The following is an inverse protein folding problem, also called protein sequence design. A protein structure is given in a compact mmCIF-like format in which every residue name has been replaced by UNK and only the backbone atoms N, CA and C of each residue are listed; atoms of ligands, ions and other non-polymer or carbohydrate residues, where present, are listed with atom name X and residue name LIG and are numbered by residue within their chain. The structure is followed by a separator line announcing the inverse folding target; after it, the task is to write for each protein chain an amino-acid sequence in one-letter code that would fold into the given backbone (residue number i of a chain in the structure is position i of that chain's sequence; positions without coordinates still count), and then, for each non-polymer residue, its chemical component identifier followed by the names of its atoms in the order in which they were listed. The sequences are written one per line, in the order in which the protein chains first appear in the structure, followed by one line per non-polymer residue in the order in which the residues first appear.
data_IF_325112232952
#
_entry.id   IF_325112232952
#
_cell.length_a   1.000
_cell.length_b   1.000
_cell.length_c   1.000
_cell.angle_alpha   90.00
_cell.angle_beta   90.00
_cell.angle_gamma   90.00
#
_symmetry.space_group_name_H-M   'P 1'
#
loop_
_entity.id
_entity.type
_entity.pdbx_description
1 polymer ?
#
# COMPACT_ATOMS: atom_id res chain seq x y z
N UNK A 1 -18.81 40.63 3.78
CA UNK A 1 -18.21 41.48 2.38
C UNK A 1 -16.93 41.19 1.81
N UNK A 2 -16.70 40.60 1.02
CA UNK A 2 -15.22 39.61 0.54
C UNK A 2 -13.83 40.68 0.22
N UNK A 3 -12.98 40.30 0.80
CA UNK A 3 -11.87 41.49 -0.06
C UNK A 3 -10.93 40.09 0.05
N UNK A 4 -10.70 39.31 -1.64
CA UNK A 4 -9.24 38.63 -1.64
C UNK A 4 -8.26 38.80 -0.97
N UNK A 5 -7.68 37.28 -0.75
CA UNK A 5 -5.48 37.42 -0.60
C UNK A 5 -5.88 36.10 -1.59
N UNK A 6 -5.95 36.28 -3.08
CA UNK A 6 -5.15 35.64 -3.63
C UNK A 6 -4.04 35.74 -3.26
N UNK A 7 -3.39 34.68 -2.89
CA UNK A 7 -1.62 34.68 -3.11
C UNK A 7 -1.50 33.86 -4.18
N UNK A 8 -1.16 35.19 -5.38
CA UNK A 8 -0.49 34.78 -6.51
C UNK A 8 0.93 34.31 -6.13
N UNK A 9 1.29 32.79 -6.77
CA UNK A 9 2.35 32.40 -6.90
C UNK A 9 3.58 32.86 -7.69
N UNK A 10 4.27 33.92 -7.32
CA UNK A 10 5.03 33.89 -8.60
C UNK A 10 5.95 32.27 -8.83
N UNK A 11 5.03 32.47 -10.35
CA UNK A 11 5.69 30.82 -10.49
C UNK A 11 7.77 31.18 -10.27
N UNK A 12 8.20 29.87 -9.69
CA UNK A 12 9.52 30.36 -9.78
C UNK A 12 10.21 29.73 -11.09
N UNK A 13 11.49 30.71 -11.25
CA UNK A 13 12.14 30.26 -12.41
C UNK A 13 12.36 28.63 -13.01
N UNK A 14 12.35 27.79 -11.64
CA UNK A 14 12.24 26.64 -11.88
C UNK A 14 11.06 25.63 -12.24
N UNK A 15 9.55 26.43 -12.15
CA UNK A 15 8.21 26.79 -12.43
C UNK A 15 7.94 26.62 -13.97
N UNK A 16 9.09 27.85 -14.56
CA UNK A 16 8.82 27.84 -15.52
C UNK A 16 9.34 27.01 -16.74
N UNK A 17 10.46 26.82 -16.27
CA UNK A 17 11.68 25.82 -16.86
C UNK A 17 10.59 24.04 -16.94
N UNK A 18 9.90 23.59 -15.62
CA UNK A 18 9.04 22.78 -15.61
C UNK A 18 7.74 22.69 -16.99
N UNK A 19 7.35 23.67 -16.62
CA UNK A 19 5.88 24.11 -17.71
C UNK A 19 6.34 23.71 -19.22
N UNK A 20 7.37 24.52 -19.64
CA UNK A 20 8.32 24.26 -20.95
C UNK A 20 8.78 22.96 -21.37
N UNK A 21 9.06 22.37 -20.44
CA UNK A 21 9.86 20.91 -20.19
C UNK A 21 8.34 19.85 -20.46
N UNK A 22 7.48 20.54 -19.98
CA UNK A 22 6.23 19.54 -20.01
C UNK A 22 5.79 19.49 -21.25
N UNK A 23 5.53 21.06 -21.78
CA UNK A 23 4.67 21.63 -23.13
C UNK A 23 5.68 21.02 -24.38
N UNK A 24 7.31 21.19 -24.40
CA UNK A 24 7.36 20.36 -25.41
C UNK A 24 7.53 18.97 -25.45
N UNK A 25 7.64 18.26 -24.09
CA UNK A 25 7.61 16.50 -24.20
C UNK A 25 5.90 16.49 -24.62
N UNK A 26 4.84 17.08 -24.30
CA UNK A 26 3.50 16.78 -25.18
C UNK A 26 3.72 16.65 -26.26
N UNK A 27 3.99 17.97 -26.67
CA UNK A 27 4.21 18.12 -28.05
C UNK A 27 4.80 17.26 -29.00
N UNK A 28 6.39 16.71 -28.76
CA UNK A 28 6.79 15.67 -29.05
C UNK A 28 6.20 14.15 -29.02
N UNK A 29 5.60 13.42 -28.26
CA UNK A 29 4.80 12.80 -27.82
C UNK A 29 3.21 12.44 -28.66
N UNK A 30 2.73 14.07 -28.91
CA UNK A 30 1.68 13.70 -30.19
C UNK A 30 1.72 13.52 -31.27
N UNK A 31 3.23 14.27 -31.61
CA UNK A 31 4.11 13.95 -32.76
C UNK A 31 4.27 12.28 -33.40
N UNK A 32 4.64 11.98 -32.17
CA UNK A 32 4.98 10.33 -32.03
C UNK A 32 3.66 9.47 -32.05
N UNK A 33 3.06 10.02 -31.36
CA UNK A 33 1.60 9.21 -31.20
C UNK A 33 1.45 8.88 -32.54
N UNK A 34 1.44 9.77 -33.35
CA UNK A 34 0.65 9.88 -34.54
C UNK A 34 1.57 9.13 -35.79
N UNK A 35 3.00 8.86 -35.64
CA UNK A 35 3.30 8.00 -36.37
C UNK A 35 3.36 6.68 -36.11
N UNK A 36 3.55 6.43 -34.47
CA UNK A 36 3.54 4.93 -34.09
C UNK A 36 3.51 5.24 -32.89
N UNK A 37 1.83 4.71 -32.72
CA UNK A 37 1.21 4.56 -31.31
C UNK A 37 1.93 3.94 -30.22
N UNK A 38 2.03 2.31 -31.27
CA UNK A 38 2.69 1.49 -30.31
C UNK A 38 3.68 1.37 -29.68
N UNK A 39 5.13 2.22 -30.37
CA UNK A 39 6.15 2.59 -29.95
C UNK A 39 6.36 3.79 -28.94
N UNK A 40 5.42 4.70 -29.40
CA UNK A 40 5.20 5.87 -27.72
C UNK A 40 4.37 5.38 -26.81
N UNK A 41 3.44 4.43 -26.72
CA UNK A 41 2.84 3.48 -25.45
C UNK A 41 4.09 2.60 -24.86
N UNK A 42 4.92 2.09 -25.84
CA UNK A 42 6.09 1.42 -25.11
C UNK A 42 6.91 2.35 -24.30
N UNK A 43 7.47 3.48 -24.91
CA UNK A 43 8.16 4.32 -24.23
C UNK A 43 7.77 4.60 -23.19
N UNK A 44 6.47 5.20 -23.02
CA UNK A 44 5.94 6.23 -22.10
C UNK A 44 5.36 4.66 -20.90
N UNK A 45 5.38 3.57 -21.27
CA UNK A 45 5.43 2.53 -19.89
C UNK A 45 6.58 1.88 -19.44
N UNK A 46 7.64 1.62 -20.20
CA UNK A 46 8.85 2.25 -19.75
C UNK A 46 9.66 3.34 -19.35
N UNK A 47 8.85 4.40 -18.84
CA UNK A 47 9.47 5.65 -18.31
C UNK A 47 8.50 5.72 -17.16
N UNK A 48 7.16 5.58 -17.22
CA UNK A 48 6.33 5.63 -16.06
C UNK A 48 6.24 4.69 -15.12
N UNK A 49 5.96 3.56 -15.72
CA UNK A 49 5.63 2.03 -14.62
C UNK A 49 6.72 1.56 -14.75
N UNK A 50 8.10 2.20 -14.82
CA UNK A 50 9.91 1.72 -14.53
C UNK A 50 10.31 2.30 -13.15
N UNK A 51 9.74 1.35 -12.04
CA UNK A 51 10.48 1.60 -10.45
C UNK A 51 11.77 2.23 -10.83
N UNK A 52 12.11 3.21 -9.99
CA UNK A 52 13.88 3.33 -10.04
C UNK A 52 14.26 2.48 -8.94
N UNK A 53 15.78 1.88 -9.09
CA UNK A 53 16.56 0.96 -8.57
C UNK A 53 17.54 1.78 -7.68
N UNK A 54 17.82 1.45 -6.61
CA UNK A 54 18.29 2.03 -5.39
C UNK A 54 19.42 1.08 -4.84
N UNK A 55 20.81 1.48 -4.12
CA UNK A 55 21.74 0.18 -3.39
C UNK A 55 21.23 0.10 -2.29
N UNK A 56 21.06 -0.81 -1.41
CA UNK A 56 21.39 -1.41 -0.49
C UNK A 56 22.58 -0.97 0.44
N UNK A 57 22.04 -0.41 1.83
CA UNK A 57 23.30 -0.36 2.46
C UNK A 57 23.92 -1.61 3.39
N UNK A 58 24.67 -1.06 3.59
CA UNK A 58 25.47 -2.34 4.52
C UNK A 58 24.58 -2.81 5.95
N UNK A 59 23.83 -2.60 6.43
CA UNK A 59 23.24 -2.37 7.81
C UNK A 59 21.56 -3.57 6.89
N UNK A 60 20.85 -2.79 6.12
CA UNK A 60 19.73 -3.20 5.25
C UNK A 60 20.50 -5.06 4.65
N UNK A 61 21.40 -5.12 3.84
CA UNK A 61 22.25 -6.05 3.32
C UNK A 61 22.24 -6.84 4.80
N UNK A 62 23.06 -6.88 5.90
CA UNK A 62 22.96 -7.95 6.67
C UNK A 62 21.60 -8.12 7.16
N UNK A 63 20.68 -7.58 7.72
CA UNK A 63 19.17 -7.43 8.41
C UNK A 63 18.49 -8.73 6.93
N UNK A 64 18.86 -8.23 5.25
CA UNK A 64 17.57 -9.38 4.71
C UNK A 64 18.98 -10.83 4.52
N UNK A 65 20.43 -10.74 4.53
CA UNK A 65 21.17 -12.25 4.68
C UNK A 65 20.29 -13.26 5.97
N UNK A 66 20.26 -12.44 7.51
CA UNK A 66 19.38 -12.88 8.33
C UNK A 66 17.60 -13.83 8.14
N UNK A 67 17.08 -13.05 7.03
CA UNK A 67 15.99 -13.38 6.83
C UNK A 67 15.84 -14.68 5.73
N UNK A 68 14.62 -15.62 6.37
CA UNK A 68 14.12 -16.76 5.69
C UNK A 68 13.55 -16.55 4.65
N UNK A 69 14.40 -16.38 3.20
CA UNK A 69 13.98 -16.04 1.73
C UNK A 69 12.50 -17.09 1.18
N UNK A 70 11.80 -16.47 1.08
CA UNK A 70 11.07 -17.24 -0.18
C UNK A 70 10.29 -16.08 -1.59
N UNK A 71 9.83 -17.24 -2.65
CA UNK A 71 9.44 -16.79 -3.53
C UNK A 71 7.87 -17.10 -4.21
N UNK A 72 7.44 -16.53 -5.30
CA UNK A 72 6.67 -16.99 -5.75
C UNK A 72 6.24 -16.22 -7.00
N UNK A 73 5.21 -17.09 -8.01
CA UNK A 73 5.26 -16.50 -9.24
C UNK A 73 3.84 -15.30 -9.24
N UNK A 74 4.10 -14.09 -9.92
CA UNK A 74 3.18 -13.53 -10.45
C UNK A 74 3.19 -12.72 -11.90
N UNK A 75 1.91 -12.96 -12.77
CA UNK A 75 2.23 -12.65 -14.11
C UNK A 75 3.17 -12.58 -14.99
N UNK A 76 3.90 -14.29 -14.41
CA UNK A 76 5.15 -14.26 -15.47
C UNK A 76 6.60 -13.64 -14.65
N UNK A 77 6.67 -13.30 -13.62
CA UNK A 77 7.41 -12.16 -12.33
C UNK A 77 7.44 -13.14 -11.12
N UNK A 78 8.61 -13.89 -10.99
CA UNK A 78 9.45 -14.20 -10.05
C UNK A 78 9.40 -12.80 -8.73
N UNK A 79 8.68 -12.87 -7.36
CA UNK A 79 8.30 -12.00 -6.47
C UNK A 79 9.57 -12.69 -5.23
N UNK A 80 10.18 -11.95 -4.94
CA UNK A 80 11.11 -12.10 -3.24
C UNK A 80 10.60 -11.78 -2.46
N UNK A 81 10.45 -12.56 -0.97
CA UNK A 81 10.49 -12.24 -0.08
C UNK A 81 11.14 -12.45 1.32
N UNK A 82 11.12 -12.33 2.46
CA UNK A 82 11.59 -12.30 3.06
C UNK A 82 10.55 -12.82 4.65
N UNK A 83 10.97 -13.20 5.63
CA UNK A 83 10.50 -13.93 6.72
C UNK A 83 11.61 -13.92 7.79
N UNK A 84 11.12 -13.42 9.00
CA UNK A 84 12.12 -13.36 10.04
C UNK A 84 11.18 -13.58 11.46
N UNK A 85 11.56 -14.75 12.58
CA UNK A 85 10.81 -15.40 13.52
C UNK A 85 9.56 -16.56 12.99
N UNK A 86 8.77 -16.45 14.05
CA UNK A 86 7.96 -18.05 13.78
C UNK A 86 6.59 -17.89 14.63
N UNK A 87 6.40 -16.51 15.17
CA UNK A 87 5.28 -15.91 15.42
C UNK A 87 3.81 -16.02 14.64
N UNK A 88 2.77 -15.18 14.82
CA UNK A 88 1.94 -14.11 14.11
C UNK A 88 2.61 -13.30 12.90
N UNK A 89 1.93 -13.38 11.50
CA UNK A 89 2.91 -12.72 10.84
C UNK A 89 2.77 -11.11 10.66
N UNK A 90 3.45 -10.12 10.92
CA UNK A 90 3.12 -8.75 10.52
C UNK A 90 3.42 -8.81 8.97
N UNK A 91 3.05 -8.13 7.89
CA UNK A 91 2.91 -7.87 6.48
C UNK A 91 3.14 -6.54 6.44
N UNK A 92 4.07 -5.98 6.42
CA UNK A 92 4.91 -5.14 5.62
C UNK A 92 4.97 -4.69 3.88
N UNK A 93 4.05 -3.97 3.45
CA UNK A 93 3.86 -3.49 2.20
C UNK A 93 4.70 -2.29 1.33
N UNK A 94 5.55 -2.72 0.63
CA UNK A 94 6.12 -0.91 0.20
C UNK A 94 5.70 0.37 0.12
N UNK A 95 6.21 1.29 -0.50
CA UNK A 95 5.78 2.00 -1.68
C UNK A 95 6.40 2.04 -3.17
N UNK A 96 5.72 2.98 -4.00
CA UNK A 96 6.49 2.92 -5.69
C UNK A 96 7.88 3.40 -5.13
N UNK A 97 9.04 2.88 -5.86
CA UNK A 97 10.46 3.15 -5.93
C UNK A 97 11.11 2.77 -4.26
N UNK A 98 10.13 1.88 -3.80
CA UNK A 98 10.54 1.04 -1.98
C UNK A 98 11.25 -0.11 -2.66
N UNK A 99 11.20 -0.91 -1.22
CA UNK A 99 11.35 -2.33 -1.34
C UNK A 99 11.08 -2.87 0.07
N UNK A 100 11.13 -4.07 0.24
CA UNK A 100 10.59 -4.94 1.92
C UNK A 100 11.37 -4.30 2.67
N UNK A 101 12.60 -3.69 2.68
CA UNK A 101 13.41 -3.74 3.78
C UNK A 101 13.28 -2.62 4.11
N UNK A 102 12.68 -1.47 3.82
CA UNK A 102 12.79 -0.05 3.99
C UNK A 102 12.42 0.13 5.50
N UNK A 103 10.83 -0.71 6.16
CA UNK A 103 10.72 -0.93 6.95
C UNK A 103 11.65 -1.56 8.15
N UNK A 104 12.91 -1.38 8.23
CA UNK A 104 13.35 -2.14 8.84
C UNK A 104 13.71 -1.65 10.34
N UNK A 105 13.46 -0.36 10.74
CA UNK A 105 13.06 0.14 12.05
C UNK A 105 12.00 -0.16 12.93
N UNK A 106 10.95 -0.88 12.37
CA UNK A 106 10.11 -1.64 13.03
C UNK A 106 9.99 -2.98 13.27
N UNK A 107 11.21 -3.62 12.76
CA UNK A 107 11.64 -5.25 12.77
C UNK A 107 11.92 -5.82 14.24
N UNK A 108 12.44 -4.94 14.90
CA UNK A 108 13.25 -5.40 15.91
C UNK A 108 12.22 -4.95 17.36
N UNK A 109 11.12 -4.48 17.20
CA UNK A 109 10.49 -3.92 18.16
C UNK A 109 8.89 -5.23 18.21
N UNK A 110 8.61 -5.00 17.38
CA UNK A 110 7.59 -6.56 16.93
C UNK A 110 8.38 -7.67 16.78
N UNK A 111 9.54 -8.20 16.53
CA UNK A 111 9.61 -9.12 16.85
C UNK A 111 10.08 -9.58 18.48
N UNK A 112 10.56 -8.70 18.85
CA UNK A 112 10.39 -8.58 20.68
C UNK A 112 9.13 -9.03 21.12
N UNK A 113 8.37 -8.58 20.87
CA UNK A 113 6.86 -8.93 20.75
C UNK A 113 6.05 -10.19 20.44
N UNK A 114 7.21 -10.55 20.10
CA UNK A 114 6.87 -11.78 19.55
C UNK A 114 6.14 -12.14 17.77
N UNK A 115 6.28 -11.10 17.52
CA UNK A 115 5.39 -11.59 15.80
C UNK A 115 6.79 -11.71 14.80
N UNK A 116 6.15 -12.48 14.03
CA UNK A 116 7.32 -12.97 12.56
C UNK A 116 6.99 -11.37 12.07
N UNK A 117 8.03 -11.21 10.79
CA UNK A 117 7.80 -10.09 10.32
C UNK A 117 8.47 -10.65 8.25
N UNK A 118 7.03 -10.19 7.86
CA UNK A 118 6.70 -10.35 6.55
C UNK A 118 6.92 -9.67 5.49
N UNK A 119 8.15 -9.58 4.26
CA UNK A 119 8.04 -8.56 3.26
C UNK A 119 8.49 -9.01 2.43
N UNK A 120 8.06 -8.23 0.94
CA UNK A 120 8.55 -9.11 -0.18
C UNK A 120 8.80 -7.57 -1.00
N UNK A 121 9.52 -7.66 -2.31
CA UNK A 121 10.00 -6.22 -2.81
C UNK A 121 8.85 -6.78 -4.22
N UNK A 122 8.21 -5.99 -4.08
CA UNK A 122 6.92 -5.54 -4.97
C UNK A 122 7.20 -6.14 -6.71
N UNK A 123 6.84 -6.16 -7.98
CA UNK A 123 7.04 -6.58 -9.27
C UNK A 123 8.04 -5.68 -9.73
N UNK A 124 9.01 -6.07 -10.42
CA UNK A 124 9.74 -4.92 -10.60
C UNK A 124 10.71 -4.04 -9.73
N UNK A 125 10.32 -4.15 -8.36
CA UNK A 125 11.27 -3.63 -7.75
C UNK A 125 12.50 -4.78 -6.91
N UNK A 126 13.48 -3.93 -6.57
CA UNK A 126 14.41 -5.00 -5.43
C UNK A 126 15.11 -5.95 -6.49
N UNK A 127 14.77 -7.16 -5.20
CA UNK A 127 15.47 -8.34 -5.53
C UNK A 127 13.99 -9.27 -6.68
N UNK A 128 13.06 -8.83 -6.88
CA UNK A 128 11.47 -9.29 -7.56
C UNK A 128 12.11 -8.69 -9.06
N UNK A 129 11.83 -9.99 -9.90
CA UNK A 129 12.30 -10.09 -11.30
C UNK A 129 10.94 -8.81 -11.77
N UNK A 130 11.84 -8.35 -13.02
CA UNK A 130 10.60 -7.18 -14.05
C UNK A 130 11.29 -6.12 -14.53
N UNK A 131 10.74 -5.52 -15.48
CA UNK A 131 11.20 -4.03 -15.83
C UNK A 131 10.34 -2.69 -15.85
N UNK A 132 9.00 -3.15 -15.32
CA UNK A 132 8.08 -2.40 -15.09
C UNK A 132 7.25 -2.78 -13.96
N UNK A 133 6.73 -2.24 -13.46
CA UNK A 133 5.32 -2.51 -12.55
C UNK A 133 3.85 -1.27 -12.73
N UNK A 134 2.78 -2.13 -12.00
CA UNK A 134 1.70 -1.77 -11.90
C UNK A 134 0.76 -1.77 -10.63
N UNK A 135 -0.04 -1.16 -10.71
CA UNK A 135 -0.71 -1.51 -9.31
C UNK A 135 -1.72 -2.61 -9.29
N UNK A 136 -2.37 -3.12 -10.63
CA UNK A 136 -2.74 -4.55 -10.56
C UNK A 136 -1.75 -5.79 -10.34
N UNK A 137 -0.92 -5.22 -10.58
CA UNK A 137 0.42 -6.83 -9.95
C UNK A 137 0.55 -6.34 -8.79
N UNK A 138 0.23 -4.96 -8.19
CA UNK A 138 0.72 -4.62 -6.24
C UNK A 138 -0.72 -5.47 -6.04
N UNK A 139 -1.98 -5.48 -6.42
CA UNK A 139 -3.34 -5.84 -5.54
C UNK A 139 -3.29 -7.78 -5.61
N UNK A 140 -2.91 -8.19 -6.91
CA UNK A 140 -2.29 -9.88 -7.21
C UNK A 140 -1.73 -10.14 -6.25
N UNK A 141 -0.50 -9.59 -5.99
CA UNK A 141 0.51 -9.89 -5.22
C UNK A 141 0.67 -9.42 -3.51
N UNK A 142 -0.08 -8.64 -3.18
CA UNK A 142 -0.36 -8.98 -1.93
C UNK A 142 -1.58 -9.89 -1.37
N UNK A 143 -2.80 -9.89 -2.09
CA UNK A 143 -3.30 -10.52 -1.96
C UNK A 143 -3.09 -12.66 -2.34
N UNK A 144 -2.09 -12.50 -2.92
CA UNK A 144 -1.40 -14.17 -2.79
C UNK A 144 -0.45 -14.16 -1.63
N UNK A 145 0.04 -13.29 -1.12
CA UNK A 145 0.54 -13.86 0.18
C UNK A 145 -0.46 -13.72 1.06
N UNK A 146 -1.33 -12.94 1.59
CA UNK A 146 -2.25 -13.25 2.14
C UNK A 146 -3.39 -14.37 2.48
N UNK A 147 -3.80 -14.81 0.71
CA UNK A 147 -4.74 -16.19 0.65
C UNK A 147 -3.71 -17.37 0.51
N UNK A 148 -2.43 -17.20 0.60
CA UNK A 148 -1.37 -18.34 0.33
C UNK A 148 -1.81 -19.49 1.74
N UNK A 149 -2.35 -20.49 1.46
CA UNK A 149 -3.26 -21.57 2.67
C UNK A 149 -2.13 -21.93 4.34
N UNK A 150 -0.78 -21.75 4.30
CA UNK A 150 -0.69 -22.30 5.10
C UNK A 150 1.18 -21.26 5.89
N UNK A 151 1.81 -20.16 5.09
CA UNK A 151 2.59 -19.89 5.56
C UNK A 151 3.61 -18.87 6.01
N UNK A 152 2.65 -17.46 6.56
CA UNK A 152 2.46 -16.74 7.30
C UNK A 152 2.21 -16.16 8.75
N UNK A 153 0.21 -16.75 8.34
CA UNK A 153 -0.47 -16.51 9.96
C UNK A 153 -0.77 -14.66 10.18
N UNK A 154 -1.14 -14.34 8.87
CA UNK A 154 -0.79 -12.71 9.31
C UNK A 154 -1.73 -12.11 9.83
N UNK A 155 -1.62 -11.63 11.25
CA UNK A 155 -2.19 -10.85 12.02
C UNK A 155 -2.43 -9.36 12.18
N UNK A 156 -1.42 -9.16 11.50
CA UNK A 156 -1.24 -7.28 10.92
C UNK A 156 -0.63 -7.00 9.68
N UNK A 157 -0.66 -5.61 8.85
CA UNK A 157 -0.40 -4.94 7.92
C UNK A 157 -0.32 -3.79 8.51
N UNK A 158 1.13 -3.50 7.18
CA UNK A 158 1.94 -1.81 7.22
C UNK A 158 2.43 -1.86 6.22
N UNK A 159 1.50 -0.98 5.82
CA UNK A 159 1.69 -0.57 4.19
C UNK A 159 1.76 0.97 3.66
N UNK A 160 2.87 1.03 3.19
CA UNK A 160 3.14 2.63 2.77
C UNK A 160 2.73 3.14 1.33
N UNK A 161 2.20 4.33 1.14
CA UNK A 161 1.88 4.80 -0.04
C UNK A 161 0.95 3.81 -1.30
N UNK A 162 1.45 3.43 -2.16
CA UNK A 162 0.98 2.90 -3.29
C UNK A 162 0.62 1.51 -2.39
N UNK A 163 1.24 0.97 -1.97
CA UNK A 163 1.19 -0.21 -1.14
C UNK A 163 -0.40 -0.66 -0.04
N UNK A 164 0.15 1.16 0.44
CA UNK A 164 -1.89 0.84 1.36
C UNK A 164 -2.72 1.04 -0.13
N UNK A 165 -2.35 1.68 -1.06
CA UNK A 165 -3.41 1.20 -2.35
C UNK A 165 -3.78 -0.06 -2.48
N UNK A 166 -3.42 -1.29 -2.38
CA UNK A 166 -2.88 -2.08 -2.55
C UNK A 166 -3.73 -2.90 -1.67
N UNK A 167 -3.06 -2.54 -0.26
CA UNK A 167 -3.57 -3.33 0.99
C UNK A 167 -5.66 -3.01 1.07
N UNK A 168 -5.39 -1.38 0.62
CA UNK A 168 -7.51 -1.62 0.57
C UNK A 168 -7.94 -2.35 -0.15
N UNK A 169 -7.74 -2.30 -1.48
CA UNK A 169 -7.90 -3.04 -2.50
C UNK A 169 -8.43 -4.63 -2.20
N UNK A 170 -7.26 -5.16 -1.56
CA UNK A 170 -7.46 -6.72 -1.08
C UNK A 170 -8.65 -6.41 0.04
N UNK A 171 -8.13 -5.96 0.89
CA UNK A 171 -9.12 -5.83 2.11
C UNK A 171 -10.84 -5.45 2.01
N UNK A 172 -11.03 -5.09 0.84
CA UNK A 172 -12.21 -4.70 0.46
C UNK A 172 -12.81 -5.77 -0.39
N UNK A 173 -11.55 -6.24 -1.33
CA UNK A 173 -12.03 -7.73 -2.06
C UNK A 173 -12.35 -9.09 -1.27
N UNK A 174 -11.29 -9.18 -0.65
CA UNK A 174 -10.93 -10.38 0.48
C UNK A 174 -12.50 -10.30 1.48
N UNK A 175 -12.54 -9.51 1.66
CA UNK A 175 -13.71 -9.02 2.90
C UNK A 175 -12.95 -9.95 4.16
N UNK A 176 -11.17 -9.43 3.62
CA UNK A 176 -10.71 -9.58 5.12
C UNK A 176 -10.36 -8.41 6.22
N UNK A 177 -10.57 -9.14 7.59
CA UNK A 177 -10.46 -8.30 9.10
C UNK A 177 -9.02 -8.58 9.75
N UNK A 178 -8.34 -7.55 8.97
CA UNK A 178 -6.80 -7.74 9.72
C UNK A 178 -6.19 -6.26 9.99
N UNK A 179 -6.29 -6.07 11.61
CA UNK A 179 -5.44 -4.75 11.88
C UNK A 179 -4.37 -4.23 11.26
N UNK A 180 -4.63 -2.76 10.62
CA UNK A 180 -3.99 -2.67 9.06
C UNK A 180 -3.75 -1.05 10.03
N UNK A 181 -2.39 -0.71 9.33
CA UNK A 181 -1.59 0.44 8.97
C UNK A 181 -1.48 0.97 8.22
N UNK A 182 -1.68 2.21 7.80
CA UNK A 182 -1.33 2.69 6.44
C UNK A 182 -0.30 4.06 6.55
N UNK A 183 0.49 4.20 6.03
CA UNK A 183 1.45 4.98 6.23
C UNK A 183 1.60 5.79 4.65
N UNK A 184 1.48 7.58 4.52
CA UNK A 184 1.05 7.90 3.35
C UNK A 184 0.10 7.42 2.68
N UNK A 185 -0.66 6.80 2.74
CA UNK A 185 -1.45 6.17 1.68
C UNK A 185 -2.31 6.77 0.14
N UNK A 186 -2.18 6.16 -0.79
CA UNK A 186 -2.38 6.93 -2.34
C UNK A 186 -3.76 6.31 -2.15
N UNK A 187 -4.99 7.41 -1.79
CA UNK A 187 -6.16 6.68 -1.75
C UNK A 187 -6.78 7.26 -2.92
N UNK A 188 -6.74 8.56 -3.73
CA UNK A 188 -6.91 8.70 -4.95
C UNK A 188 -6.31 8.61 -6.24
N UNK A 189 -5.81 7.02 -6.12
CA UNK A 189 -4.63 6.78 -7.15
C UNK A 189 -5.08 6.96 -8.63
N UNK A 190 -6.24 7.10 -8.69
CA UNK A 190 -6.45 7.37 -10.28
C UNK A 190 -6.31 8.72 -11.00
N UNK A 191 -6.66 10.11 -9.88
CA UNK A 191 -6.41 11.13 -9.64
C UNK A 191 -4.91 11.18 -9.74
N UNK A 192 -3.98 10.56 -8.84
CA UNK A 192 -2.34 10.88 -8.69
C UNK A 192 -1.89 10.29 -10.03
N UNK A 193 -2.39 9.52 -10.28
CA UNK A 193 -1.75 8.85 -11.82
C UNK A 193 -2.15 9.31 -12.84
N UNK A 194 -3.06 10.19 -12.63
CA UNK A 194 -2.98 11.16 -13.88
C UNK A 194 -2.17 12.30 -13.79
N UNK A 195 -2.31 12.52 -12.64
CA UNK A 195 -1.59 13.68 -12.10
C UNK A 195 -0.11 13.88 -12.58
N UNK A 196 0.58 12.40 -12.21
CA UNK A 196 1.60 12.13 -12.73
C UNK A 196 2.09 12.04 -14.19
N UNK A 197 1.14 11.43 -15.04
CA UNK A 197 1.63 11.20 -16.67
C UNK A 197 1.07 12.36 -17.11
N UNK A 198 0.40 13.68 -16.37
CA UNK A 198 0.53 14.93 -16.88
C UNK A 198 1.66 15.38 -17.00
N UNK A 199 2.44 15.34 -15.52
CA UNK A 199 3.38 16.26 -15.24
C UNK A 199 4.59 15.66 -16.04
N UNK A 200 4.94 14.93 -16.33
CA UNK A 200 5.84 14.40 -17.32
C UNK A 200 5.26 14.46 -18.95
N UNK A 201 4.39 15.09 -18.99
CA UNK A 201 4.02 15.73 -20.09
C UNK A 201 2.87 14.97 -21.11
N UNK A 202 2.61 13.68 -20.52
CA UNK A 202 1.84 12.62 -21.34
C UNK A 202 0.75 13.44 -21.98
N UNK A 203 0.44 13.11 -22.97
CA UNK A 203 -1.03 13.91 -23.64
C UNK A 203 -1.90 12.70 -22.79
N UNK A 204 -3.31 13.26 -22.34
CA UNK A 204 -4.32 12.49 -21.92
C UNK A 204 -5.00 11.30 -23.24
N UNK A 205 -4.84 11.19 -23.97
CA UNK A 205 -4.95 9.98 -25.29
C UNK A 205 -3.82 9.08 -25.04
N UNK A 206 -2.85 9.21 -24.52
CA UNK A 206 -2.18 8.41 -24.39
C UNK A 206 -1.81 7.93 -23.20
N UNK A 207 -2.36 8.15 -21.70
CA UNK A 207 -2.72 7.95 -20.85
C UNK A 207 -3.68 6.71 -20.65
N UNK A 208 -5.11 7.50 -21.45
CA UNK A 208 -5.81 6.47 -21.64
C UNK A 208 -6.11 5.37 -21.92
N UNK A 209 -5.17 5.30 -23.26
CA UNK A 209 -4.81 3.81 -23.90
C UNK A 209 -3.54 3.11 -23.35
N UNK A 210 -2.92 3.62 -22.61
CA UNK A 210 -2.14 2.93 -21.36
C UNK A 210 -2.63 2.15 -20.08
N UNK A 211 -3.64 3.31 -19.90
CA UNK A 211 -4.35 2.69 -18.73
C UNK A 211 -5.23 1.56 -19.65
N UNK A 212 -6.23 1.61 -20.11
CA UNK A 212 -7.32 0.67 -20.87
C UNK A 212 -6.27 -0.57 -21.22
N UNK A 213 -4.90 -0.52 -22.11
CA UNK A 213 -4.03 -2.13 -21.91
C UNK A 213 -3.77 -2.51 -20.54
N UNK A 214 -3.43 -2.23 -19.56
CA UNK A 214 -3.38 -2.33 -18.36
C UNK A 214 -4.81 -3.29 -17.57
N UNK A 215 -5.68 -2.29 -17.77
CA UNK A 215 -7.29 -2.89 -17.15
C UNK A 215 -7.80 -3.76 -18.00
N UNK A 216 -7.54 -4.31 -19.53
CA UNK A 216 -7.53 -5.31 -20.19
C UNK A 216 -6.80 -6.58 -19.85
N UNK A 217 -5.49 -5.90 -19.43
CA UNK A 217 -4.44 -7.13 -19.19
C UNK A 217 -5.05 -8.05 -17.94
N UNK A 218 -5.18 -7.04 -16.84
CA UNK A 218 -5.74 -7.59 -15.55
C UNK A 218 -7.28 -7.81 -15.25
N UNK A 219 -7.91 -7.67 -15.86
CA UNK A 219 -9.40 -7.76 -15.26
C UNK A 219 -9.76 -6.77 -14.35
N UNK A 220 -9.31 -5.60 -14.33
CA UNK A 220 -9.53 -4.96 -13.03
C UNK A 220 -9.89 -3.37 -13.76
N UNK A 221 -10.51 -2.46 -12.91
CA UNK A 221 -10.07 -0.59 -13.77
C UNK A 221 -9.77 0.05 -12.59
N UNK A 222 -9.10 0.99 -13.22
CA UNK A 222 -8.60 1.84 -11.94
C UNK A 222 -10.29 3.16 -11.37
N UNK A 223 -10.99 2.90 -12.48
CA UNK A 223 -12.18 3.51 -12.40
C UNK A 223 -12.95 2.40 -10.81
N UNK A 224 -13.13 1.48 -10.79
CA UNK A 224 -14.22 0.50 -9.78
C UNK A 224 -12.96 0.26 -8.57
N UNK A 225 -12.02 -0.08 -8.76
CA UNK A 225 -10.94 -0.60 -8.14
C UNK A 225 -9.81 0.31 -7.44
N UNK A 226 -10.34 1.93 -7.68
CA UNK A 226 -9.68 2.63 -6.98
C UNK A 226 -10.11 2.49 -5.39
N UNK A 227 -8.53 2.80 -4.74
CA UNK A 227 -9.50 2.91 -3.06
C UNK A 227 -9.91 4.00 -2.44
N UNK A 228 -10.07 4.41 -3.19
CA UNK A 228 -11.19 6.01 -2.77
C UNK A 228 -12.61 5.06 -2.38
N UNK A 229 -12.79 4.13 -3.76
CA UNK A 229 -14.38 3.45 -3.92
C UNK A 229 -14.74 2.25 -3.37
N UNK A 230 -13.12 1.75 -2.93
CA UNK A 230 -12.91 0.42 -2.20
C UNK A 230 -13.40 0.55 -0.92
N UNK A 231 -13.32 1.68 -0.14
CA UNK A 231 -12.83 2.53 1.83
C UNK A 231 -14.24 1.75 1.93
N UNK A 232 -15.42 1.89 2.10
CA UNK A 232 -16.91 2.03 2.60
C UNK A 232 -16.69 0.46 2.50
N UNK A 233 -16.16 -0.56 1.82
CA UNK A 233 -16.33 -1.91 2.30
C UNK A 233 -15.53 -2.79 3.10
N UNK A 234 -14.41 -1.79 3.40
CA UNK A 234 -12.97 -2.04 4.32
C UNK A 234 -13.60 -2.55 5.75
N UNK A 235 -13.28 -4.03 6.90
CA UNK A 235 -14.34 -3.70 7.60
C UNK A 235 -12.80 -4.54 8.72
N UNK A 236 -11.91 -3.20 9.30
CA UNK A 236 -11.02 -3.55 9.87
C UNK A 236 -10.97 -2.25 10.78
N UNK A 237 -9.92 -2.50 12.01
CA UNK A 237 -9.20 -1.88 12.88
C UNK A 237 -8.21 -0.82 11.88
N UNK A 238 -8.32 0.13 11.63
CA UNK A 238 -7.28 0.80 10.66
C UNK A 238 -6.84 2.09 10.90
N UNK A 239 -5.22 2.34 10.94
CA UNK A 239 -4.96 3.46 11.65
C UNK A 239 -4.14 4.22 10.26
N UNK A 240 -4.55 5.22 10.27
CA UNK A 240 -3.29 6.15 9.00
C UNK A 240 -2.68 7.14 9.63
N UNK A 241 -1.44 7.30 9.07
CA UNK A 241 0.14 7.93 9.68
C UNK A 241 0.10 8.90 8.04
N UNK A 242 -0.04 10.20 8.58
CA UNK A 242 -0.13 10.81 7.09
C UNK A 242 0.51 12.55 7.58
N UNK A 243 2.37 12.86 7.05
CA UNK A 243 2.15 13.99 7.53
C UNK A 243 1.99 15.35 6.74
N UNK A 244 1.49 16.23 7.42
CA UNK A 244 0.94 17.54 6.49
C UNK A 244 1.27 18.28 5.44
N UNK A 245 2.75 18.09 5.77
CA UNK A 245 3.56 18.41 4.31
C UNK A 245 4.23 17.68 3.81
N UNK A 246 3.49 16.19 3.47
CA UNK A 246 3.76 15.02 2.47
C UNK A 246 3.43 15.99 1.12
N UNK A 247 4.59 16.48 0.30
CA UNK A 247 4.41 16.96 -0.95
C UNK A 247 4.70 15.89 -1.94
N UNK A 248 4.48 14.09 -2.09
CA UNK A 248 4.50 12.90 -2.67
C UNK A 248 2.49 12.85 -2.94
N UNK A 249 1.89 12.56 -1.63
CA UNK A 249 0.54 12.53 -1.39
C UNK A 249 0.02 13.65 -0.59
N UNK A 250 -1.06 14.09 -1.09
CA UNK A 250 -2.09 15.01 -0.43
C UNK A 250 -2.57 14.60 0.81
N UNK A 251 -2.14 14.78 1.44
CA UNK A 251 -2.59 14.71 2.66
C UNK A 251 -3.82 14.66 3.51
N UNK A 252 -4.74 15.93 2.59
CA UNK A 252 -6.27 15.83 2.85
C UNK A 252 -7.27 14.59 1.99
N UNK A 253 -6.16 13.97 1.54
CA UNK A 253 -6.89 12.89 1.30
C UNK A 253 -7.03 11.55 1.89
N UNK A 254 -6.16 11.71 2.78
CA UNK A 254 -6.00 11.13 4.24
C UNK A 254 -7.36 11.54 5.15
N UNK A 255 -7.29 12.92 5.49
CA UNK A 255 -7.93 13.32 6.36
C UNK A 255 -9.64 13.45 5.96
N UNK A 256 -9.96 12.85 4.84
CA UNK A 256 -11.32 12.89 3.97
C UNK A 256 -11.31 11.35 4.34
N UNK A 257 -10.52 10.65 3.98
CA UNK A 257 -10.90 9.01 4.20
C UNK A 257 -11.12 8.55 5.40
N UNK A 258 -10.78 9.18 6.72
CA UNK A 258 -10.66 8.80 8.08
C UNK A 258 -11.73 9.44 8.86
N UNK A 259 -12.47 10.44 7.87
CA UNK A 259 -14.04 10.42 8.30
C UNK A 259 -15.17 9.75 7.63
N UNK A 260 -14.52 8.70 6.37
CA UNK A 260 -15.94 7.95 6.02
C UNK A 260 -15.98 6.77 6.88
N UNK A 261 -15.39 6.34 8.21
CA UNK A 261 -15.87 5.15 8.86
C UNK A 261 -15.44 5.61 10.21
N UNK A 262 -15.96 4.86 11.45
CA UNK A 262 -15.68 5.06 12.31
C UNK A 262 -14.59 4.58 12.93
N UNK A 263 -14.16 3.48 12.19
CA UNK A 263 -12.98 2.44 12.48
C UNK A 263 -11.45 2.60 11.97
N UNK A 264 -11.65 3.90 11.16
CA UNK A 264 -10.47 4.23 10.76
C UNK A 264 -10.22 5.64 11.68
N UNK A 265 -8.82 5.30 12.08
CA UNK A 265 -8.11 6.52 13.39
C UNK A 265 -7.05 6.98 12.29
N UNK A 266 -7.14 8.73 12.89
CA UNK A 266 -5.88 9.73 11.80
C UNK A 266 -4.98 9.73 12.61
N UNK A 267 -3.87 9.73 12.80
CA UNK A 267 -2.61 10.10 13.47
C UNK A 267 -2.29 11.17 12.25
N UNK A 268 -2.15 12.45 12.56
CA UNK A 268 -1.13 13.29 11.52
C UNK A 268 0.52 13.87 12.23
N UNK A 269 1.04 14.34 11.32
CA UNK A 269 2.52 14.61 11.21
C UNK A 269 2.65 15.51 11.27
N UNK A 270 3.85 16.22 11.23
CA UNK A 270 4.11 17.59 10.29
C UNK A 270 6.25 17.65 10.36
N UNK A 271 6.18 17.56 9.08
CA UNK A 271 7.57 18.17 8.77
C UNK A 271 8.27 16.99 8.65
N UNK A 272 7.63 15.80 8.56
CA UNK A 272 8.33 14.40 8.58
C UNK A 272 8.34 13.95 6.83
N UNK A 273 7.60 14.66 6.17
CA UNK A 273 6.95 14.38 4.80
C UNK A 273 6.81 12.76 4.40
N UNK A 274 6.84 12.44 2.96
CA UNK A 274 6.28 11.36 2.42
C UNK A 274 7.53 9.47 2.76
N UNK A 275 8.47 10.15 3.43
CA UNK A 275 9.50 8.85 3.70
C UNK A 275 9.84 8.77 5.11
N UNK A 276 10.33 9.93 5.76
CA UNK A 276 10.38 9.92 7.24
C UNK A 276 9.59 9.10 8.52
N UNK A 277 8.32 9.63 7.73
CA UNK A 277 7.59 8.64 8.77
C UNK A 277 7.96 6.92 8.49
N UNK A 278 8.75 6.64 7.86
CA UNK A 278 9.07 5.30 8.22
C UNK A 278 10.25 4.87 8.42
N UNK A 279 10.79 5.87 9.39
CA UNK A 279 11.93 5.43 10.32
C UNK A 279 12.11 6.52 11.48
N UNK A 280 10.67 7.57 11.68
CA UNK A 280 10.90 8.26 12.89
C UNK A 280 10.27 7.79 13.61
N UNK A 281 10.95 7.94 14.77
CA UNK A 281 11.45 7.21 16.27
C UNK A 281 10.04 6.97 16.74
N UNK A 282 8.94 8.16 17.21
CA UNK A 282 7.74 7.98 17.59
C UNK A 282 6.52 7.09 16.76
N UNK A 283 6.78 8.08 15.42
CA UNK A 283 6.02 6.95 14.88
C UNK A 283 6.17 5.51 14.21
N UNK A 284 7.82 4.73 14.70
CA UNK A 284 7.77 3.41 14.80
C UNK A 284 7.57 3.06 15.87
N UNK A 285 7.70 3.52 17.09
CA UNK A 285 6.77 3.27 18.45
C UNK A 285 5.68 3.09 18.43
N UNK A 286 4.64 4.32 18.10
CA UNK A 286 3.29 4.47 17.93
C UNK A 286 2.94 3.60 17.39
N UNK A 287 3.18 3.21 16.16
CA UNK A 287 2.59 1.92 14.98
C UNK A 287 2.80 0.37 15.74
N UNK A 288 4.35 0.43 16.25
CA UNK A 288 4.04 -0.78 17.04
C UNK A 288 3.14 -0.81 17.89
N UNK A 289 3.09 -0.20 18.79
CA UNK A 289 2.20 -0.47 19.97
C UNK A 289 0.98 -0.73 19.61
N UNK A 290 0.33 0.07 18.13
CA UNK A 290 -1.01 0.10 18.14
C UNK A 290 -1.03 -1.31 17.42
N UNK A 291 -0.30 -2.25 16.71
CA UNK A 291 -0.03 -3.24 15.91
C UNK A 291 -0.68 -4.66 17.50
N UNK A 292 0.42 -4.06 18.40
CA UNK A 292 0.52 -4.80 19.47
C UNK A 292 -0.74 -4.91 19.74
N UNK A 293 -1.52 -4.27 20.88
CA UNK A 293 -2.93 -3.64 21.20
C UNK A 293 -3.79 -3.78 20.26
N UNK A 294 -3.74 -4.08 18.84
CA UNK A 294 -5.06 -4.93 18.65
C UNK A 294 -4.92 -6.49 18.63
N UNK A 295 -4.03 -6.89 18.31
CA UNK A 295 -3.74 -8.56 18.46
C UNK A 295 -4.15 -8.63 19.73
N UNK A 296 -3.80 -8.01 21.11
CA UNK A 296 -4.11 -8.04 21.98
C UNK A 296 -5.63 -8.29 22.25
N UNK A 297 -6.46 -7.24 22.03
CA UNK A 297 -8.03 -6.93 22.08
C UNK A 297 -8.41 -8.31 21.37
N UNK A 298 -8.06 -8.69 20.10
CA UNK A 298 -8.52 -9.62 19.83
C UNK A 298 -8.52 -10.97 20.45
N UNK A 299 -7.86 -11.21 20.43
CA UNK A 299 -7.14 -12.14 21.73
C UNK A 299 -8.09 -12.44 23.03
N UNK A 300 -8.57 -11.38 23.58
CA UNK A 300 -9.60 -11.42 24.76
C UNK A 300 -10.72 -11.56 24.27
N UNK A 301 -11.57 -11.05 22.84
CA UNK A 301 -12.90 -10.82 22.36
C UNK A 301 -13.16 -12.75 21.28
N UNK A 302 -11.76 -12.87 21.55
CA UNK A 302 -11.64 -14.30 21.19
C UNK A 302 -12.21 -15.40 22.76
N UNK A 303 -11.50 -15.55 23.52
CA UNK A 303 -11.91 -15.93 24.92
C UNK A 303 -12.41 -15.66 25.05
N UNK A 304 -13.09 -14.23 25.51
CA UNK A 304 -14.62 -14.49 25.90
C UNK A 304 -15.98 -14.81 25.40
N UNK A 305 -15.91 -14.77 24.33
CA UNK A 305 -16.33 -15.95 23.05
C UNK A 305 -16.71 -17.39 23.69
N UNK A 306 -15.39 -17.93 23.61
CA UNK A 306 -15.11 -18.86 24.37
C UNK A 306 -15.58 -19.48 25.51
N UNK A 307 -15.44 -18.45 26.16
CA UNK A 307 -16.06 -18.52 27.49
C UNK A 307 -17.88 -18.71 27.65
N UNK A 308 -18.61 -17.91 26.95
CA UNK A 308 -19.58 -17.29 26.27
C UNK A 308 -20.57 -18.88 26.30
N UNK A 309 -19.22 -19.71 25.13
CA UNK A 309 -20.41 -21.01 24.97
C UNK A 309 -20.10 -22.05 25.88
N UNK A 310 -19.31 -22.20 26.68
CA UNK A 310 -18.87 -22.91 27.36
C UNK A 310 -19.68 -22.69 28.26
N UNK A 311 -20.82 -22.14 28.52
CA UNK A 311 -21.33 -21.98 29.52
C UNK A 311 -23.30 -22.32 29.68
N UNK A 312 -23.01 -22.23 28.08
CA UNK A 312 -24.50 -22.91 28.34
C UNK A 312 -25.08 -24.24 27.48
N UNK A 313 -23.98 -25.30 27.68
CA UNK A 313 -24.25 -26.78 27.70
C UNK A 313 -24.39 -27.52 28.94
N UNK A 314 -25.54 -27.17 29.81
CA UNK A 314 -25.82 -27.92 30.79
C UNK A 314 -26.36 -29.53 30.09
N UNK A 315 -25.76 -30.50 30.28
CA UNK A 315 -26.78 -32.06 29.65
C UNK A 315 -27.87 -31.89 30.21
N UNK A 316 -29.24 -31.81 29.61
CA UNK A 316 -30.49 -32.29 29.07
C UNK A 316 -30.34 -33.91 29.42
N UNK A 317 -30.28 -34.08 30.93
CA UNK A 317 -30.86 -35.59 31.93
C UNK A 317 -32.11 -36.32 30.80
N UNK A 318 -32.22 -37.03 30.11
CA UNK A 318 -33.12 -37.39 29.30
C UNK A 318 -33.19 -38.76 30.52
N UNK A 319 -34.37 -38.41 31.36
CA UNK A 319 -35.15 -39.81 31.80
C UNK A 319 -36.21 -40.46 31.01
N UNK A 320 -35.59 -41.95 30.93
CA UNK A 320 -36.54 -43.24 30.20
C UNK A 320 -37.67 -43.50 30.83
N UNK A 321 -38.87 -42.66 30.82
CA UNK A 321 -40.11 -43.43 31.00
C UNK A 321 -39.95 -44.81 30.45
N UNK A 322 -40.12 -45.65 31.43
CA UNK A 322 -40.70 -46.72 30.61
C UNK A 322 -42.23 -47.09 31.13
N UNK A 323 -43.20 -47.47 29.85
CA UNK A 323 -44.09 -48.09 29.86
C UNK A 323 -44.53 -48.35 28.79
#
# INVERSE_FOLDING_TARGET
MAIHFEKFKKNSTNDRINNFRQLVTRILLKIFWSISPAMTKRFVKNHIFKPADYQIDAEERKILENGQKFQFDIHGKTIRGWKWGKGPGILFVHGWNGRGIQFYKFFKSLRKAGFAIITFDAPGHGESTGKTSSYFEWTDTVRAILTSPHEFNICGIIAHSLGGSAVINMLSKEKVSVPTVLLAPAIKLKQILFNTFNLFGIPSVIYKKVIEEYEHRFGYTLKNDNPSNLISQVNTDLLIVHDQEDGTIPFLDSKQFSKTLPAVRLHETNGLGHKQILTDRKIVELVTEYIISQNMSTRMRHSDLQHTFATDCQPVEITATNQ
#
